data_IF_685301579822
#
_entry.id   IF_685301579822
#
_cell.length_a   1.000
_cell.length_b   1.000
_cell.length_c   1.000
_cell.angle_alpha   90.00
_cell.angle_beta   90.00
_cell.angle_gamma   90.00
#
_symmetry.space_group_name_H-M   'P 1'
#
loop_
_entity.id
_entity.type
_entity.pdbx_description
1 polymer ?
#
# COMPACT_ATOMS: atom_id res chain seq x y z
N UNK A 1 19.33 -108.13 7.11
CA UNK A 1 18.61 -107.61 7.50
C UNK A 1 17.66 -107.51 6.37
N UNK A 2 16.51 -107.45 6.02
CA UNK A 2 15.62 -107.30 4.96
C UNK A 2 15.78 -106.00 4.60
N UNK A 3 15.60 -105.13 3.03
CA UNK A 3 15.59 -104.06 2.36
C UNK A 3 14.78 -103.17 2.53
N UNK A 4 13.33 -104.03 3.25
CA UNK A 4 12.37 -103.20 3.46
C UNK A 4 12.32 -102.02 4.22
N UNK A 5 13.02 -102.15 5.37
CA UNK A 5 13.03 -101.58 6.45
C UNK A 5 14.41 -100.38 6.27
N UNK A 6 15.07 -100.96 5.49
CA UNK A 6 15.58 -99.10 4.62
C UNK A 6 15.08 -98.50 4.55
N UNK A 7 14.00 -98.54 3.28
CA UNK A 7 13.47 -97.50 2.03
C UNK A 7 12.17 -97.39 3.32
N UNK A 8 11.38 -98.05 4.29
CA UNK A 8 10.75 -97.12 4.97
C UNK A 8 11.02 -95.89 6.21
N UNK A 9 12.66 -96.30 6.64
CA UNK A 9 13.17 -95.05 6.95
C UNK A 9 14.08 -94.24 6.43
N UNK A 10 14.25 -94.06 5.13
CA UNK A 10 14.40 -92.93 3.81
C UNK A 10 12.73 -92.39 3.97
N UNK A 11 11.77 -92.87 3.25
CA UNK A 11 10.60 -92.30 3.41
C UNK A 11 10.18 -91.16 4.48
N UNK A 12 10.30 -91.93 5.88
CA UNK A 12 9.72 -90.96 6.92
C UNK A 12 11.14 -90.08 6.76
N UNK A 13 12.25 -90.13 6.78
CA UNK A 13 12.83 -88.89 6.58
C UNK A 13 12.82 -88.01 5.67
N UNK A 14 12.13 -88.35 4.63
CA UNK A 14 12.08 -87.34 3.47
C UNK A 14 9.81 -86.26 3.65
N UNK A 15 9.57 -87.56 4.57
CA UNK A 15 8.11 -86.51 4.52
C UNK A 15 8.68 -85.74 5.96
N UNK A 16 9.63 -85.94 7.03
CA UNK A 16 9.52 -85.13 8.08
C UNK A 16 10.67 -83.60 6.89
N UNK A 17 11.46 -83.94 6.43
CA UNK A 17 11.96 -82.44 5.95
C UNK A 17 11.13 -81.90 4.86
N UNK A 18 10.12 -82.56 4.41
CA UNK A 18 9.29 -81.42 3.67
C UNK A 18 7.93 -81.04 4.82
N UNK A 19 7.93 -81.67 5.52
CA UNK A 19 6.75 -81.12 6.67
C UNK A 19 7.23 -79.81 7.23
N UNK A 20 8.61 -80.32 7.75
CA UNK A 20 9.29 -78.73 8.26
C UNK A 20 10.19 -77.83 7.25
N UNK A 21 9.88 -78.00 5.52
CA UNK A 21 10.01 -77.14 5.11
C UNK A 21 8.94 -76.30 4.29
N UNK A 22 7.96 -76.82 4.77
CA UNK A 22 6.15 -76.07 4.83
C UNK A 22 6.27 -75.39 5.90
N UNK A 23 6.30 -75.93 7.22
CA UNK A 23 6.25 -74.93 8.08
C UNK A 23 7.47 -73.99 8.29
N UNK A 24 8.87 -73.79 7.32
CA UNK A 24 9.43 -73.29 7.82
C UNK A 24 9.15 -71.81 6.58
N UNK A 25 8.40 -72.12 5.46
CA UNK A 25 7.69 -71.10 4.47
C UNK A 25 6.83 -70.56 5.07
N UNK A 26 5.67 -71.05 5.89
CA UNK A 26 4.57 -70.26 6.41
C UNK A 26 5.14 -69.81 7.59
N UNK A 27 5.87 -69.68 8.05
CA UNK A 27 6.53 -69.13 9.51
C UNK A 27 7.25 -67.75 8.88
N UNK A 28 8.05 -67.76 7.34
CA UNK A 28 8.46 -66.62 6.83
C UNK A 28 7.76 -65.98 6.34
N UNK A 29 5.87 -66.41 5.73
CA UNK A 29 4.80 -65.65 5.25
C UNK A 29 4.34 -64.88 6.13
N UNK A 30 4.02 -65.77 7.68
CA UNK A 30 3.32 -65.17 8.50
C UNK A 30 4.35 -64.08 9.03
N UNK A 31 5.48 -63.71 8.99
CA UNK A 31 7.01 -62.68 9.23
C UNK A 31 6.53 -61.83 8.31
N UNK A 32 6.63 -62.03 7.56
CA UNK A 32 6.11 -60.98 5.88
C UNK A 32 5.27 -60.21 6.32
N UNK A 33 4.03 -60.84 6.62
CA UNK A 33 2.41 -60.11 6.57
C UNK A 33 2.15 -59.25 7.93
N UNK A 34 2.86 -59.65 9.34
CA UNK A 34 3.01 -58.77 10.19
C UNK A 34 4.39 -57.88 10.24
N UNK A 35 5.57 -58.10 9.23
CA UNK A 35 5.94 -56.64 8.76
C UNK A 35 5.62 -55.52 8.02
N UNK A 36 4.86 -56.30 7.11
CA UNK A 36 4.39 -55.44 5.96
C UNK A 36 3.10 -54.18 6.86
N UNK A 37 2.56 -55.30 7.91
CA UNK A 37 1.29 -54.40 8.14
C UNK A 37 1.74 -53.36 9.95
N UNK A 38 3.23 -53.57 10.28
CA UNK A 38 3.16 -52.97 10.88
C UNK A 38 4.58 -51.67 10.26
N UNK A 39 4.89 -51.78 9.20
CA UNK A 39 5.44 -50.68 8.18
C UNK A 39 4.06 -50.01 7.79
N UNK A 40 3.20 -50.15 7.86
CA UNK A 40 1.97 -50.08 7.37
C UNK A 40 1.19 -49.04 8.32
N UNK A 41 1.19 -49.38 9.13
CA UNK A 41 0.78 -48.67 10.48
C UNK A 41 2.01 -47.40 10.75
N UNK A 42 2.90 -47.92 10.77
CA UNK A 42 3.80 -46.16 11.27
C UNK A 42 4.08 -45.68 9.59
N UNK A 43 3.85 -46.16 8.43
CA UNK A 43 3.81 -45.03 7.56
C UNK A 43 2.21 -44.27 7.68
N UNK A 44 1.21 -44.89 8.14
CA UNK A 44 0.05 -43.75 8.08
C UNK A 44 0.11 -43.11 9.58
N UNK A 45 0.84 -43.62 10.51
CA UNK A 45 0.81 -42.63 11.78
C UNK A 45 1.89 -41.51 11.43
N UNK A 46 2.99 -41.45 10.75
CA UNK A 46 3.33 -40.52 10.12
C UNK A 46 2.76 -39.44 9.40
N UNK A 47 2.26 -39.90 8.08
CA UNK A 47 1.31 -39.41 7.64
C UNK A 47 0.37 -38.38 8.53
N UNK A 48 -0.68 -39.18 9.44
CA UNK A 48 -1.00 -38.12 10.42
C UNK A 48 -0.42 -37.21 11.50
N UNK A 49 0.50 -37.50 11.78
CA UNK A 49 1.28 -36.41 11.99
C UNK A 49 2.10 -35.23 11.35
N UNK A 50 2.26 -35.87 9.88
CA UNK A 50 2.27 -34.79 9.22
C UNK A 50 1.51 -34.05 8.43
N UNK A 51 0.19 -34.21 8.55
CA UNK A 51 -0.84 -33.83 8.61
C UNK A 51 -1.31 -32.67 9.47
N UNK A 52 -1.07 -33.20 11.05
CA UNK A 52 -1.45 -32.30 11.80
C UNK A 52 -0.59 -31.62 11.71
N UNK A 53 0.78 -31.46 11.67
CA UNK A 53 1.44 -30.55 11.63
C UNK A 53 1.34 -29.35 10.35
N UNK A 54 0.65 -29.51 9.32
CA UNK A 54 0.64 -28.83 8.36
C UNK A 54 -0.68 -28.14 8.69
N UNK A 55 -2.16 -28.74 9.36
CA UNK A 55 -2.93 -27.93 9.82
C UNK A 55 -2.78 -27.01 10.30
N UNK A 56 -1.61 -27.60 11.44
CA UNK A 56 -1.02 -25.98 12.67
C UNK A 56 -0.50 -24.74 11.95
N UNK A 57 0.40 -25.22 10.81
CA UNK A 57 1.45 -24.20 10.39
C UNK A 57 0.33 -23.10 9.53
N UNK A 58 -1.13 -23.80 8.95
CA UNK A 58 -2.14 -23.37 8.20
C UNK A 58 -2.59 -22.52 9.24
N UNK A 59 -3.20 -22.88 10.13
CA UNK A 59 -3.91 -22.15 11.33
C UNK A 59 -2.71 -20.69 12.26
N UNK A 60 -1.89 -21.18 12.29
CA UNK A 60 -0.78 -20.30 12.53
C UNK A 60 -0.45 -18.95 11.07
N UNK A 61 -0.44 -19.55 9.95
CA UNK A 61 -0.42 -18.95 8.72
C UNK A 61 -1.80 -17.92 8.90
N UNK A 62 -2.97 -17.90 9.03
CA UNK A 62 -4.20 -17.20 8.97
C UNK A 62 -4.27 -16.17 9.80
N UNK A 63 -3.73 -16.77 11.10
CA UNK A 63 -3.59 -15.99 12.29
C UNK A 63 -2.52 -14.45 11.63
N UNK A 64 -1.46 -15.05 10.74
CA UNK A 64 -0.87 -14.18 10.86
C UNK A 64 -1.15 -13.02 9.23
N UNK A 65 -1.93 -13.59 8.98
CA UNK A 65 -2.43 -13.14 7.48
C UNK A 65 -3.23 -12.01 7.70
N UNK A 66 -3.85 -11.66 8.84
CA UNK A 66 -4.36 -10.48 9.66
C UNK A 66 -3.48 -9.06 10.38
N UNK A 67 -2.20 -9.64 10.25
CA UNK A 67 -1.45 -9.08 10.75
C UNK A 67 -0.68 -8.20 9.70
N UNK A 68 -0.54 -9.30 8.75
CA UNK A 68 0.57 -8.81 6.92
C UNK A 68 -0.64 -7.95 6.75
N UNK A 69 -1.81 -8.12 6.37
CA UNK A 69 -2.66 -7.35 5.88
C UNK A 69 -3.07 -5.57 6.65
N UNK A 70 -2.91 -5.55 8.11
CA UNK A 70 -3.07 -4.41 8.85
C UNK A 70 -1.69 -3.60 8.46
N UNK A 71 -0.89 -4.23 8.78
CA UNK A 71 0.32 -3.77 8.06
C UNK A 71 0.23 -3.10 6.78
N UNK A 72 0.11 -4.20 5.81
CA UNK A 72 0.06 -3.10 4.59
C UNK A 72 -0.57 -2.26 4.20
N UNK A 73 -1.55 -2.44 5.29
CA UNK A 73 -2.87 -0.96 5.14
C UNK A 73 -2.17 -0.01 5.58
N UNK A 74 -1.52 -0.14 6.92
CA UNK A 74 -0.75 1.11 7.71
C UNK A 74 0.67 1.67 6.72
N UNK A 75 1.22 0.95 5.80
CA UNK A 75 2.23 0.99 5.07
C UNK A 75 1.49 2.07 3.81
N UNK A 76 0.36 2.05 2.97
CA UNK A 76 -0.51 2.04 2.35
C UNK A 76 -0.43 3.44 2.31
N UNK A 77 -1.12 3.60 3.83
CA UNK A 77 -1.96 4.94 4.44
C UNK A 77 -0.72 6.04 4.67
N UNK A 78 1.00 5.92 4.67
CA UNK A 78 2.02 6.45 5.08
C UNK A 78 2.20 6.52 3.64
N UNK A 79 2.26 5.78 3.02
CA UNK A 79 2.54 6.06 1.73
C UNK A 79 2.18 7.11 0.92
N UNK A 80 0.69 7.22 0.97
CA UNK A 80 -0.20 8.13 1.13
C UNK A 80 -0.03 9.58 1.33
N UNK A 81 0.21 9.43 2.65
CA UNK A 81 0.43 10.74 3.86
C UNK A 81 1.82 11.47 3.41
N UNK A 82 2.89 10.58 2.74
CA UNK A 82 3.56 11.14 2.53
C UNK A 82 3.68 11.40 1.06
N UNK A 83 2.78 11.43 0.03
CA UNK A 83 2.43 11.94 -1.40
C UNK A 83 1.61 13.10 -1.09
N UNK A 84 1.29 13.04 -0.32
CA UNK A 84 -0.17 14.23 0.28
C UNK A 84 1.02 15.21 0.48
N UNK A 85 1.57 15.55 1.63
CA UNK A 85 2.61 16.03 2.72
C UNK A 85 3.34 16.65 0.93
N UNK A 86 4.04 16.01 0.14
CA UNK A 86 4.77 16.87 -0.94
C UNK A 86 3.86 17.94 -1.89
N UNK A 87 2.45 18.15 -1.68
CA UNK A 87 1.43 18.97 -2.49
C UNK A 87 0.80 20.02 -1.25
N UNK A 88 0.94 19.44 -0.09
CA UNK A 88 0.34 20.62 1.04
C UNK A 88 0.49 21.91 0.87
N UNK A 89 -0.43 22.59 0.46
CA UNK A 89 -0.37 24.07 0.95
C UNK A 89 -0.99 24.45 2.05
N UNK A 90 -0.45 24.99 2.83
CA UNK A 90 -0.91 25.86 4.27
C UNK A 90 -1.56 27.00 3.84
N UNK A 91 -2.85 26.87 3.50
CA UNK A 91 -3.64 28.33 2.84
C UNK A 91 -3.98 29.03 3.82
N UNK A 92 -3.93 29.14 5.24
CA UNK A 92 -3.98 30.16 5.85
C UNK A 92 -2.86 30.84 6.07
N UNK A 93 -1.52 30.36 6.49
CA UNK A 93 -0.18 31.03 6.14
C UNK A 93 -0.01 31.80 4.90
N UNK A 94 -0.22 30.86 3.84
CA UNK A 94 -0.06 31.87 2.49
C UNK A 94 -0.78 32.84 2.06
N UNK A 95 -2.34 32.89 2.37
CA UNK A 95 -3.30 33.88 2.45
C UNK A 95 -2.78 35.07 2.81
N UNK A 96 -2.44 35.13 4.12
CA UNK A 96 -2.50 36.72 4.56
C UNK A 96 -1.62 37.54 4.19
N UNK A 97 -0.50 37.40 3.85
CA UNK A 97 0.16 38.31 2.70
C UNK A 97 -0.45 38.80 1.69
N UNK A 98 -0.95 38.05 0.87
CA UNK A 98 -2.07 38.52 -0.54
C UNK A 98 -3.11 39.32 0.10
N UNK A 99 -3.56 39.26 1.21
CA UNK A 99 -4.78 39.63 1.49
C UNK A 99 -4.47 41.36 2.07
N UNK A 100 -3.33 41.01 2.23
CA UNK A 100 -2.55 42.19 3.85
C UNK A 100 -2.46 43.12 2.33
N UNK A 101 -2.03 43.03 1.50
CA UNK A 101 -2.07 43.82 0.04
C UNK A 101 -3.49 45.10 0.23
N UNK A 102 -4.91 44.62 0.05
CA UNK A 102 -5.84 45.11 0.13
C UNK A 102 -5.85 46.56 1.00
N UNK A 103 -6.64 47.50 0.59
CA UNK A 103 -7.21 48.58 1.45
C UNK A 103 -8.21 48.12 2.21
N UNK A 104 -8.86 49.12 3.01
CA UNK A 104 -9.45 48.94 3.76
C UNK A 104 -11.19 48.96 2.87
N UNK A 105 -11.37 49.66 1.67
CA UNK A 105 -12.16 49.83 0.68
C UNK A 105 -12.25 48.81 -0.11
N UNK A 106 -11.30 47.72 -0.12
CA UNK A 106 -11.80 46.76 -0.95
C UNK A 106 -12.05 45.72 -0.02
N UNK A 107 -13.15 44.85 -0.37
CA UNK A 107 -13.92 43.79 0.20
C UNK A 107 -13.68 42.75 -0.19
N UNK A 108 -13.14 41.55 0.39
CA UNK A 108 -12.92 39.89 -0.10
C UNK A 108 -14.77 39.31 -0.01
N UNK A 109 -15.17 38.95 -0.98
CA UNK A 109 -16.63 38.57 -1.40
C UNK A 109 -15.97 36.78 -1.45
N UNK A 110 -15.36 36.32 -2.19
CA UNK A 110 -14.73 34.83 -2.29
C UNK A 110 -13.81 34.96 -2.79
N UNK A 111 -13.41 33.19 -2.30
CA UNK A 111 -12.00 32.88 -2.22
C UNK A 111 -12.29 31.38 -2.53
N UNK A 112 -12.07 31.58 -3.97
CA UNK A 112 -11.68 29.39 -4.41
C UNK A 112 -9.98 29.29 -4.26
N UNK A 113 -9.96 27.89 -3.59
CA UNK A 113 -8.32 26.95 -3.61
C UNK A 113 -8.01 26.18 -4.77
N UNK A 114 -7.34 25.74 -5.16
CA UNK A 114 -6.93 24.86 -6.50
C UNK A 114 -5.36 24.20 -5.82
N UNK A 115 -5.04 23.27 -5.27
CA UNK A 115 -3.43 22.27 -5.36
C UNK A 115 -3.35 21.84 -6.61
N UNK A 116 -2.39 21.14 -6.36
CA UNK A 116 -2.01 20.10 -7.71
C UNK A 116 -2.47 18.93 -6.90
N UNK A 117 -2.83 17.61 -7.69
CA UNK A 117 -3.16 16.74 -6.83
C UNK A 117 -1.71 15.65 -7.43
N UNK A 118 -1.46 14.90 -6.18
CA UNK A 118 -0.29 13.81 -6.53
C UNK A 118 0.11 12.92 -7.39
N UNK A 119 -1.27 12.89 -7.99
CA UNK A 119 -1.54 11.94 -9.00
C UNK A 119 -1.95 12.32 -10.55
N UNK A 120 -2.11 13.90 -10.56
CA UNK A 120 -1.87 14.60 -11.70
C UNK A 120 -0.31 15.34 -11.66
N UNK A 121 0.31 15.93 -12.26
CA UNK A 121 1.54 16.56 -11.76
C UNK A 121 1.12 17.86 -12.95
N UNK A 122 1.28 18.74 -11.76
CA UNK A 122 1.22 20.27 -12.26
C UNK A 122 -0.39 21.02 -12.88
N UNK A 123 -0.86 21.58 -12.73
CA UNK A 123 -1.28 22.64 -13.55
C UNK A 123 -0.31 23.04 -14.07
N UNK A 124 -0.08 22.10 -15.67
CA UNK A 124 0.80 22.23 -16.48
C UNK A 124 1.36 24.03 -16.98
N UNK A 125 2.47 23.95 -17.07
CA UNK A 125 2.79 25.09 -17.93
C UNK A 125 2.48 25.72 -19.85
N UNK A 126 1.58 26.03 -19.64
CA UNK A 126 0.76 25.86 -20.76
C UNK A 126 1.07 27.26 -21.88
N UNK A 127 2.14 27.98 -21.47
CA UNK A 127 2.63 28.83 -22.59
C UNK A 127 3.79 29.33 -21.76
N UNK A 128 4.84 29.97 -23.12
CA UNK A 128 5.95 30.58 -23.03
C UNK A 128 6.08 31.68 -22.28
N UNK A 129 5.16 32.10 -21.61
CA UNK A 129 5.18 33.71 -20.26
C UNK A 129 4.40 32.94 -19.17
N UNK A 130 4.08 31.91 -18.70
CA UNK A 130 3.54 31.49 -17.56
C UNK A 130 4.88 30.74 -16.51
N UNK A 131 4.93 31.36 -15.26
CA UNK A 131 5.69 30.86 -14.48
C UNK A 131 5.36 29.06 -14.03
N UNK A 132 6.26 28.16 -13.38
CA UNK A 132 5.98 26.79 -13.35
C UNK A 132 4.90 27.33 -11.73
N UNK A 133 4.05 26.73 -11.53
CA UNK A 133 2.55 26.47 -10.40
C UNK A 133 2.58 25.34 -10.11
N UNK A 134 2.26 25.64 -8.44
CA UNK A 134 1.76 24.31 -8.11
C UNK A 134 0.51 24.53 -6.90
N UNK A 135 -0.09 25.55 -6.94
CA UNK A 135 -1.43 26.19 -6.43
C UNK A 135 -1.76 27.46 -6.90
N UNK A 136 -3.02 27.38 -6.78
CA UNK A 136 -3.81 28.52 -7.71
C UNK A 136 -5.17 28.96 -6.55
N UNK A 137 -5.17 29.64 -6.79
CA UNK A 137 -6.00 31.05 -6.03
C UNK A 137 -7.15 31.74 -6.44
N UNK A 138 -8.21 31.91 -6.42
CA UNK A 138 -9.01 33.24 -7.11
C UNK A 138 -9.30 33.89 -6.04
N UNK A 139 -9.44 35.36 -5.62
CA UNK A 139 -10.16 35.83 -5.58
C UNK A 139 -11.09 37.12 -5.77
N UNK A 140 -12.38 37.12 -5.36
CA UNK A 140 -13.51 38.59 -5.75
C UNK A 140 -13.38 39.29 -5.08
N UNK A 141 -13.05 40.49 -5.82
CA UNK A 141 -12.95 41.83 -4.65
C UNK A 141 -13.68 42.65 -5.30
N UNK A 142 -14.59 43.05 -4.10
CA UNK A 142 -15.67 44.60 -4.39
C UNK A 142 -15.12 45.72 -3.60
N UNK A 143 -15.39 46.70 -4.45
CA UNK A 143 -14.35 48.09 -4.76
C UNK A 143 -15.64 49.15 -5.07
N UNK A 144 -15.62 50.01 -4.31
CA UNK A 144 -16.93 50.97 -4.45
C UNK A 144 -16.21 52.28 -5.72
N UNK A 145 -14.58 51.94 -5.86
CA UNK A 145 -14.44 52.64 -7.56
C UNK A 145 -13.59 51.90 -8.35
N UNK A 146 -13.23 52.28 -9.64
CA UNK A 146 -12.50 51.35 -10.34
C UNK A 146 -11.23 50.67 -10.15
N UNK A 147 -11.18 49.57 -9.68
CA UNK A 147 -9.78 49.24 -9.63
C UNK A 147 -8.49 49.32 -9.96
N UNK A 148 -7.67 49.44 -9.36
CA UNK A 148 -5.99 49.86 -10.20
C UNK A 148 -5.54 48.60 -9.84
N UNK A 149 -5.40 46.97 -10.30
CA UNK A 149 -4.88 46.20 -10.21
C UNK A 149 -3.61 45.21 -10.30
N UNK A 150 -2.69 46.93 -11.02
CA UNK A 150 -1.62 47.10 -11.28
C UNK A 150 -0.62 46.94 -9.77
N UNK A 151 -1.26 47.96 -9.22
CA UNK A 151 -1.33 48.04 -7.69
C UNK A 151 -0.79 47.02 -7.06
N UNK A 152 -2.03 46.00 -6.77
CA UNK A 152 -1.71 45.16 -6.60
C UNK A 152 -0.85 43.96 -7.08
N UNK A 153 -0.83 43.72 -8.17
CA UNK A 153 0.36 42.93 -8.65
C UNK A 153 1.67 43.52 -8.20
N UNK A 154 2.19 44.22 -8.35
CA UNK A 154 3.01 45.22 -7.54
C UNK A 154 3.76 44.25 -6.44
N UNK A 155 2.50 44.82 -5.45
CA UNK A 155 3.09 44.51 -4.01
C UNK A 155 3.10 42.51 -4.08
N UNK A 156 2.71 41.96 -5.06
CA UNK A 156 2.35 40.65 -4.74
C UNK A 156 3.39 40.04 -5.63
N UNK A 157 4.03 40.58 -6.19
CA UNK A 157 5.60 40.19 -6.66
C UNK A 157 6.69 40.13 -5.75
N UNK A 158 6.32 41.09 -4.27
CA UNK A 158 7.32 41.30 -3.65
C UNK A 158 7.13 39.83 -2.62
N UNK A 159 6.21 39.18 -2.91
CA UNK A 159 5.84 37.50 -1.76
C UNK A 159 6.52 36.80 -2.54
N UNK A 160 7.34 35.87 -2.07
CA UNK A 160 8.84 34.90 -2.24
C UNK A 160 7.33 33.86 -2.92
N UNK A 161 6.15 33.41 -2.72
CA UNK A 161 5.15 32.63 -3.18
C UNK A 161 4.48 33.04 -4.15
N UNK A 162 4.81 34.05 -4.69
CA UNK A 162 4.26 34.27 -6.12
C UNK A 162 4.65 34.01 -7.10
N UNK A 163 3.83 33.46 -8.13
CA UNK A 163 4.26 33.03 -9.41
C UNK A 163 4.23 34.19 -10.84
N UNK A 164 2.38 34.09 -10.41
CA UNK A 164 1.90 35.02 -11.22
C UNK A 164 0.74 35.04 -10.96
N UNK A 165 -0.01 36.47 -11.21
CA UNK A 165 -1.39 36.79 -11.57
C UNK A 165 -2.08 37.31 -12.52
N UNK A 166 -3.13 36.74 -12.98
CA UNK A 166 -4.00 37.03 -13.85
C UNK A 166 -5.53 38.22 -13.35
N UNK A 167 -5.92 38.91 -13.66
CA UNK A 167 -7.27 39.61 -14.03
C UNK A 167 -8.30 38.63 -15.16
N UNK A 168 -9.06 37.97 -14.41
CA UNK A 168 -10.23 37.14 -14.96
C UNK A 168 -11.39 37.98 -15.77
N UNK A 169 -11.84 39.02 -14.64
CA UNK A 169 -12.96 39.83 -14.92
C UNK A 169 -12.80 41.55 -14.25
N UNK A 170 -13.40 42.02 -14.94
CA UNK A 170 -13.84 43.45 -13.88
C UNK A 170 -15.05 44.00 -14.36
N UNK A 171 -16.28 43.76 -13.28
CA UNK A 171 -17.54 43.80 -13.62
C UNK A 171 -18.22 44.81 -13.03
N UNK A 172 -18.47 45.79 -13.17
CA UNK A 172 -19.62 47.18 -13.01
C UNK A 172 -20.57 46.26 -11.84
N UNK A 173 -21.35 46.64 -10.61
CA UNK A 173 -22.46 46.48 -10.38
C UNK A 173 -23.05 47.08 -9.56
N UNK A 174 -24.19 47.00 -9.14
CA UNK A 174 -24.88 48.64 -8.56
C UNK A 174 -23.71 48.94 -6.74
N UNK A 175 -23.23 48.68 -6.20
CA UNK A 175 -22.32 48.88 -5.22
C UNK A 175 -21.11 49.04 -5.48
N UNK A 176 -20.83 49.28 -7.08
CA UNK A 176 -19.32 49.39 -7.07
C UNK A 176 -19.14 48.65 -8.48
N UNK A 177 -17.43 48.13 -8.09
CA UNK A 177 -17.06 47.13 -9.21
C UNK A 177 -16.43 45.52 -8.64
N UNK A 178 -16.71 44.97 -9.00
CA UNK A 178 -16.31 43.16 -8.90
C UNK A 178 -15.22 43.17 -9.88
N UNK A 179 -14.16 42.31 -8.91
CA UNK A 179 -12.59 42.24 -9.55
C UNK A 179 -12.55 40.42 -9.43
N UNK A 180 -12.42 39.77 -10.44
CA UNK A 180 -11.85 38.41 -9.86
C UNK A 180 -10.59 38.10 -10.82
N UNK A 181 -9.68 38.10 -9.75
CA UNK A 181 -8.63 38.04 -10.44
C UNK A 181 -7.76 36.50 -9.78
N UNK A 182 -6.98 35.82 -10.61
CA UNK A 182 -6.44 34.59 -10.50
C UNK A 182 -4.82 34.95 -9.91
N UNK A 183 -4.39 34.10 -8.57
CA UNK A 183 -3.39 34.38 -8.69
C UNK A 183 -2.45 32.88 -8.03
N UNK A 184 -1.38 32.42 -9.06
CA UNK A 184 -0.29 31.37 -8.75
C UNK A 184 0.38 31.24 -8.23
N UNK A 185 0.68 30.23 -7.32
CA UNK A 185 1.99 30.27 -6.62
C UNK A 185 3.20 28.98 -6.97
N UNK A 186 3.83 29.29 -6.40
CA UNK A 186 5.34 29.13 -6.73
C UNK A 186 5.35 27.55 -5.96
N UNK A 187 6.37 26.40 -5.84
CA UNK A 187 7.39 25.30 -5.17
C UNK A 187 7.32 26.56 -3.74
N UNK A 188 7.86 27.53 -3.01
CA UNK A 188 7.58 27.85 -2.24
C UNK A 188 6.25 27.89 -1.47
N UNK A 189 5.83 28.03 -2.03
CA UNK A 189 4.12 27.39 -1.41
C UNK A 189 3.86 25.87 -0.33
N UNK A 190 4.31 24.96 -1.01
CA UNK A 190 4.04 24.01 -0.42
C UNK A 190 4.81 24.10 0.93
N UNK A 191 4.17 23.19 1.76
CA UNK A 191 4.64 23.24 3.48
C UNK A 191 5.98 23.05 3.54
N UNK A 192 6.43 21.81 2.88
CA UNK A 192 7.54 20.83 3.19
C UNK A 192 7.45 20.24 4.53
N UNK A 193 6.69 19.97 5.17
CA UNK A 193 6.36 19.48 6.45
C UNK A 193 6.52 18.33 6.54
N UNK A 194 6.60 16.97 5.85
CA UNK A 194 7.37 16.17 5.77
C UNK A 194 8.20 15.55 4.55
N UNK A 195 8.93 16.67 4.32
CA UNK A 195 9.87 16.54 3.01
C UNK A 195 11.49 16.22 3.20
N UNK A 196 11.69 16.07 4.57
CA UNK A 196 12.71 15.20 5.16
C UNK A 196 12.47 14.34 6.12
N UNK A 197 12.30 13.23 5.57
CA UNK A 197 12.20 11.79 6.83
C UNK A 197 12.80 12.06 7.65
N UNK A 198 12.67 12.80 9.03
CA UNK A 198 12.96 12.57 10.24
C UNK A 198 11.97 11.33 10.63
N UNK A 199 12.47 9.61 10.21
CA UNK A 199 11.83 8.85 10.77
C UNK A 199 12.56 8.62 12.61
N UNK A 200 11.94 9.51 13.25
CA UNK A 200 12.85 9.84 14.69
C UNK A 200 12.47 7.95 15.10
N UNK A 201 12.91 6.95 15.33
CA UNK A 201 13.19 5.91 15.67
C UNK A 201 12.48 5.87 17.13
#
# INVERSE_FOLDING_TARGET
MPPEVAMQKKERGRRRGLITTVIAVVLVMIAGVVASTLFAANAEARLAEERRTTEQLLAQQLEFTEVTQVRGQLQSIADVRGQLATVEVLWEEELAPYLAVLTADEVVSALAFQSDAPAEPALGITGPLRSPRVATFRVVVLTSELPVPYLWYREWEQIETFADASIDSITFIESGYETTVTINLNELALSQRFGDGEVTE
#
